data_IF_003324951288
#
_entry.id   IF_003324951288
#
_cell.length_a   1.000
_cell.length_b   1.000
_cell.length_c   1.000
_cell.angle_alpha   90.00
_cell.angle_beta   90.00
_cell.angle_gamma   90.00
#
_symmetry.space_group_name_H-M   'P 1'
#
loop_
_entity.id
_entity.type
_entity.pdbx_description
1 polymer ?
#
# COMPACT_ATOMS: atom_id res chain seq x y z
N UNK A 1 43.69 -23.78 33.61
CA UNK A 1 45.09 -23.81 33.47
C UNK A 1 45.81 -23.54 32.27
N UNK A 2 46.55 -22.25 32.02
CA UNK A 2 46.84 -21.86 30.61
C UNK A 2 45.65 -20.68 30.32
N UNK A 3 46.26 -19.75 30.33
CA UNK A 3 45.90 -18.11 29.52
C UNK A 3 47.22 -18.04 28.28
N UNK A 4 46.14 -17.53 27.16
CA UNK A 4 47.59 -16.44 27.02
C UNK A 4 46.39 -15.01 26.32
N UNK A 5 46.75 -13.89 26.74
CA UNK A 5 47.61 -12.94 26.13
C UNK A 5 46.90 -12.06 25.17
N UNK A 6 46.65 -10.87 25.86
CA UNK A 6 46.42 -9.47 25.10
C UNK A 6 47.80 -9.41 24.17
N UNK A 7 47.21 -8.89 22.74
CA UNK A 7 47.76 -8.03 21.88
C UNK A 7 47.38 -6.58 21.87
N UNK A 8 47.71 -5.68 22.34
CA UNK A 8 47.27 -4.26 22.32
C UNK A 8 47.97 -3.44 21.32
N UNK A 9 47.67 -3.06 20.08
CA UNK A 9 48.43 -2.01 19.05
C UNK A 9 48.01 -0.97 18.75
N UNK A 10 48.80 -0.15 19.78
CA UNK A 10 48.99 1.70 19.85
C UNK A 10 48.87 2.14 18.14
N UNK A 11 48.23 2.69 17.20
CA UNK A 11 48.77 3.58 16.49
C UNK A 11 48.27 5.19 16.51
N UNK A 12 49.53 5.80 16.66
CA UNK A 12 49.88 6.84 16.35
C UNK A 12 49.10 8.17 15.65
N UNK A 13 48.44 9.50 15.98
CA UNK A 13 48.01 10.58 15.39
C UNK A 13 49.06 11.26 14.86
N UNK A 14 48.98 11.63 13.61
CA UNK A 14 49.75 12.77 13.13
C UNK A 14 48.73 14.40 12.11
N UNK A 15 49.27 15.48 12.90
CA UNK A 15 48.28 16.25 12.79
C UNK A 15 49.87 17.29 11.93
N UNK A 16 49.05 18.18 10.49
CA UNK A 16 49.56 18.17 9.50
C UNK A 16 49.21 19.79 9.48
N UNK A 17 49.69 20.77 9.96
CA UNK A 17 48.94 21.98 9.54
C UNK A 17 49.65 22.77 8.31
N UNK A 18 49.36 23.24 7.26
CA UNK A 18 50.19 24.29 6.49
C UNK A 18 49.51 25.13 6.47
N UNK A 19 49.87 26.55 6.31
CA UNK A 19 49.68 27.74 6.79
C UNK A 19 50.51 28.30 5.36
N UNK A 20 49.80 28.98 4.62
CA UNK A 20 50.69 30.28 3.79
C UNK A 20 49.97 31.53 3.41
N UNK A 21 50.26 32.45 3.64
CA UNK A 21 49.95 33.56 3.51
C UNK A 21 50.64 34.20 2.26
N UNK A 22 49.83 35.37 1.36
CA UNK A 22 50.34 35.85 0.31
C UNK A 22 49.58 36.85 -0.11
N UNK A 23 50.51 38.41 0.70
CA UNK A 23 49.73 39.28 -0.19
C UNK A 23 50.51 40.05 -0.91
N UNK A 24 49.55 41.31 -2.25
CA UNK A 24 50.12 41.74 -3.06
C UNK A 24 49.07 42.39 -3.25
N UNK A 25 48.83 43.42 -3.38
CA UNK A 25 48.63 45.14 -3.25
C UNK A 25 48.18 45.56 -4.33
N UNK A 26 46.97 46.34 -4.75
CA UNK A 26 46.94 48.11 -5.22
C UNK A 26 46.99 48.14 -6.32
N UNK A 27 45.88 49.10 -7.06
CA UNK A 27 45.72 49.34 -8.37
C UNK A 27 44.81 49.86 -8.56
N UNK A 28 44.08 51.08 -8.45
CA UNK A 28 42.86 51.88 -8.79
C UNK A 28 42.36 51.85 -10.07
N UNK A 29 41.44 52.08 -10.75
CA UNK A 29 41.38 52.89 -11.86
C UNK A 29 39.45 52.89 -11.89
N UNK A 30 38.84 53.76 -12.14
CA UNK A 30 37.61 54.01 -12.13
C UNK A 30 37.29 53.97 -13.57
N UNK A 31 35.65 53.26 -13.52
CA UNK A 31 35.71 53.33 -14.75
C UNK A 31 33.59 52.87 -14.98
N UNK A 32 33.23 53.96 -14.91
CA UNK A 32 31.45 54.16 -15.09
C UNK A 32 31.40 53.00 -16.28
N UNK A 33 30.29 52.24 -15.69
CA UNK A 33 29.53 51.40 -16.48
C UNK A 33 27.76 50.53 -16.00
N UNK A 34 27.02 51.14 -16.99
CA UNK A 34 25.41 51.13 -16.44
C UNK A 34 25.53 49.14 -16.08
N UNK A 35 24.70 49.17 -15.25
CA UNK A 35 23.58 47.83 -15.08
C UNK A 35 23.43 46.97 -16.01
N UNK A 36 23.96 45.96 -16.42
CA UNK A 36 23.42 44.83 -17.36
C UNK A 36 22.18 43.93 -16.78
N UNK A 37 20.94 44.50 -17.25
CA UNK A 37 20.18 43.72 -17.15
C UNK A 37 20.14 42.24 -16.93
N UNK A 38 19.93 41.31 -15.87
CA UNK A 38 19.58 39.75 -15.88
C UNK A 38 18.34 39.58 -16.99
N UNK A 39 19.18 38.81 -17.51
CA UNK A 39 18.31 38.05 -18.82
C UNK A 39 17.46 36.97 -17.90
N UNK A 40 16.33 37.32 -17.75
CA UNK A 40 15.05 36.03 -17.13
C UNK A 40 15.27 35.60 -18.59
N UNK A 41 15.90 34.06 -18.06
CA UNK A 41 15.51 32.58 -19.10
C UNK A 41 14.30 32.57 -19.19
N UNK A 42 13.31 33.06 -20.25
CA UNK A 42 12.18 32.66 -20.29
C UNK A 42 12.11 31.09 -20.91
N UNK A 43 12.30 29.93 -20.40
CA UNK A 43 11.62 28.63 -20.54
C UNK A 43 10.35 28.44 -20.28
N UNK A 44 9.22 29.66 -20.75
CA UNK A 44 8.14 29.45 -20.95
C UNK A 44 7.05 27.91 -21.79
N UNK A 45 7.53 26.50 -21.83
CA UNK A 45 7.00 25.93 -21.81
C UNK A 45 5.65 25.44 -20.92
N UNK A 46 3.89 25.81 -21.74
CA UNK A 46 2.79 25.66 -20.86
C UNK A 46 3.08 24.21 -20.62
N UNK A 47 3.73 23.86 -19.15
CA UNK A 47 3.70 22.63 -18.28
C UNK A 47 2.63 22.79 -17.27
N UNK A 48 1.53 22.43 -18.02
CA UNK A 48 -0.18 21.84 -17.53
C UNK A 48 -0.08 22.15 -16.01
N UNK A 49 0.53 23.28 -15.49
CA UNK A 49 0.33 23.71 -13.97
C UNK A 49 1.16 22.40 -12.97
N UNK A 50 2.20 22.15 -13.39
CA UNK A 50 3.22 21.55 -12.62
C UNK A 50 4.35 22.67 -12.04
N UNK A 51 4.26 22.35 -10.55
CA UNK A 51 5.12 23.02 -9.81
C UNK A 51 6.28 22.39 -9.18
N UNK A 52 7.75 22.80 -9.53
CA UNK A 52 9.04 21.85 -9.21
C UNK A 52 8.93 22.00 -7.59
N UNK A 53 9.15 21.41 -7.04
CA UNK A 53 9.34 20.37 -5.77
C UNK A 53 10.96 20.15 -5.58
N UNK A 54 11.52 20.11 -4.51
CA UNK A 54 12.81 19.84 -4.26
C UNK A 54 12.40 18.18 -3.78
N UNK A 55 11.47 17.71 -2.85
CA UNK A 55 10.71 16.60 -2.94
C UNK A 55 9.67 15.80 -2.76
N UNK A 56 9.10 15.08 -3.30
CA UNK A 56 7.68 14.26 -2.78
C UNK A 56 7.17 14.54 -1.43
N UNK A 57 5.92 14.61 -0.91
CA UNK A 57 5.36 14.64 0.40
C UNK A 57 4.21 13.22 -0.03
N UNK A 58 3.90 12.80 0.81
CA UNK A 58 2.76 11.91 0.77
C UNK A 58 1.62 12.76 0.61
N UNK A 59 0.39 11.79 -0.04
CA UNK A 59 -1.01 12.40 -0.30
C UNK A 59 -2.18 11.27 0.29
N UNK A 60 -2.76 12.00 1.05
CA UNK A 60 -3.79 11.27 1.37
C UNK A 60 -4.84 11.35 0.76
N UNK A 61 -5.61 10.17 0.08
CA UNK A 61 -6.68 10.43 -0.46
C UNK A 61 -8.05 10.40 0.41
N UNK A 62 -8.73 10.47 0.55
CA UNK A 62 -10.10 10.86 1.89
C UNK A 62 -11.16 10.27 0.76
N UNK A 63 -12.00 9.12 0.89
CA UNK A 63 -13.69 9.23 0.37
C UNK A 63 -14.09 9.37 1.41
N UNK A 64 -15.08 10.08 1.41
CA UNK A 64 -16.63 10.78 1.91
C UNK A 64 -18.13 10.30 1.19
N UNK A 65 -18.96 10.82 2.14
CA UNK A 65 -20.37 10.99 0.99
C UNK A 65 -20.40 12.75 0.84
N UNK A 66 -20.07 12.26 -0.61
CA UNK A 66 -20.17 13.41 -1.34
C UNK A 66 -19.07 13.86 -2.28
N UNK A 67 -17.86 12.79 -2.15
CA UNK A 67 -16.58 12.97 -2.77
C UNK A 67 -14.99 12.50 -2.04
N UNK A 68 -13.87 13.11 -2.95
CA UNK A 68 -12.80 13.05 -1.88
C UNK A 68 -11.97 14.45 -2.00
N UNK A 69 -11.46 13.94 -0.65
CA UNK A 69 -10.72 14.98 -0.17
C UNK A 69 -9.33 14.79 -0.35
N UNK A 70 -8.37 15.52 -1.03
CA UNK A 70 -6.98 15.12 -0.96
C UNK A 70 -6.05 16.02 -0.15
N UNK A 71 -5.66 15.51 0.62
CA UNK A 71 -4.57 15.86 1.59
C UNK A 71 -3.24 15.87 1.29
N UNK A 72 -1.96 16.69 1.87
CA UNK A 72 -0.84 16.64 1.96
C UNK A 72 -0.45 15.98 3.48
N UNK A 73 -0.04 14.96 3.26
CA UNK A 73 0.23 13.82 4.18
C UNK A 73 1.44 14.06 5.46
N UNK A 74 1.82 15.07 4.78
CA UNK A 74 2.75 15.72 6.27
C UNK A 74 2.37 16.93 6.88
N UNK A 75 1.88 17.91 6.04
CA UNK A 75 1.01 19.36 6.67
C UNK A 75 0.12 19.08 7.28
N UNK A 76 -1.14 18.23 6.77
CA UNK A 76 -2.59 18.26 7.09
C UNK A 76 -2.95 19.02 6.00
N UNK A 77 -2.32 20.02 5.22
CA UNK A 77 -3.25 20.93 4.03
C UNK A 77 -4.06 20.06 3.04
N UNK A 78 -4.88 20.58 3.19
CA UNK A 78 -5.93 20.21 2.18
C UNK A 78 -5.69 20.61 0.79
N UNK A 79 -5.40 20.19 -0.13
CA UNK A 79 -4.99 20.63 -1.59
C UNK A 79 -5.41 20.39 -2.83
N UNK A 80 -7.28 19.88 -2.42
CA UNK A 80 -8.18 19.57 -3.34
C UNK A 80 -9.30 19.02 -3.16
N UNK A 81 -10.47 19.35 -3.13
CA UNK A 81 -11.76 18.38 -2.64
C UNK A 81 -12.59 18.37 -4.22
N UNK A 82 -13.12 17.38 -4.55
CA UNK A 82 -13.68 16.48 -5.87
C UNK A 82 -14.86 15.89 -5.42
N UNK A 83 -16.12 16.65 -5.92
CA UNK A 83 -16.90 16.27 -5.92
C UNK A 83 -17.66 14.39 -6.61
N UNK A 84 -18.21 13.70 -5.89
CA UNK A 84 -18.45 12.63 -6.64
C UNK A 84 -19.55 11.68 -5.68
N UNK A 85 -20.72 11.44 -5.69
CA UNK A 85 -21.66 11.30 -4.94
C UNK A 85 -21.72 9.15 -4.69
N UNK A 86 -21.77 8.27 -3.97
CA UNK A 86 -21.75 7.22 -3.93
C UNK A 86 -21.14 7.02 -2.80
N UNK A 87 -20.76 5.67 -2.82
CA UNK A 87 -20.00 4.66 -1.49
C UNK A 87 -18.61 4.80 -2.86
N UNK A 88 -17.34 4.84 -2.38
CA UNK A 88 -16.41 4.93 -2.97
C UNK A 88 -15.32 4.01 -2.28
N UNK A 89 -14.94 3.34 -3.23
CA UNK A 89 -13.80 2.56 -2.67
C UNK A 89 -12.27 3.04 -3.23
N UNK A 90 -11.53 3.19 -2.52
CA UNK A 90 -9.65 4.05 -2.70
C UNK A 90 -8.89 2.92 -2.64
N UNK A 91 -8.19 2.63 -3.56
CA UNK A 91 -6.88 1.61 -3.79
C UNK A 91 -5.75 1.95 -4.86
N UNK A 92 -4.64 2.46 -4.60
CA UNK A 92 -3.31 2.69 -5.42
C UNK A 92 -3.00 1.78 -6.46
N UNK A 93 -2.76 2.64 -7.62
CA UNK A 93 -2.47 1.85 -8.90
C UNK A 93 -1.21 1.19 -8.79
N UNK A 94 -0.07 1.23 -7.77
CA UNK A 94 1.00 0.87 -7.77
C UNK A 94 2.38 1.62 -8.35
N UNK A 95 1.69 2.80 -8.89
CA UNK A 95 2.81 3.93 -9.54
C UNK A 95 2.97 5.16 -8.70
N UNK A 96 2.68 4.98 -7.49
CA UNK A 96 2.62 6.15 -6.56
C UNK A 96 2.27 7.46 -6.32
N UNK A 97 1.33 7.63 -7.65
CA UNK A 97 0.64 8.62 -8.19
C UNK A 97 -0.84 8.65 -7.73
N UNK A 98 -1.20 7.21 -8.93
CA UNK A 98 -2.44 7.28 -9.29
C UNK A 98 -3.01 6.63 -8.20
N UNK A 99 -5.07 6.95 -8.04
CA UNK A 99 -5.08 5.95 -6.63
C UNK A 99 -7.16 5.72 -8.08
N UNK A 100 -6.85 4.42 -8.04
CA UNK A 100 -8.45 3.71 -8.47
C UNK A 100 -9.45 3.85 -7.91
N UNK A 101 -10.35 4.47 -8.32
CA UNK A 101 -11.91 4.98 -7.29
C UNK A 101 -12.57 4.17 -8.04
N UNK A 102 -13.26 2.73 -7.29
CA UNK A 102 -14.47 1.98 -8.05
C UNK A 102 -15.32 2.64 -7.11
N UNK A 103 -16.58 2.91 -8.25
CA UNK A 103 -17.90 3.38 -8.57
C UNK A 103 -18.49 2.70 -8.71
N UNK A 104 -19.09 1.53 -8.32
CA UNK A 104 -20.22 0.70 -9.09
C UNK A 104 -19.58 -0.47 -9.74
N UNK A 105 -19.75 -0.04 -11.15
CA UNK A 105 -19.68 -0.86 -12.26
C UNK A 105 -18.27 -0.17 -12.94
N UNK A 106 -17.38 0.32 -12.13
CA UNK A 106 -16.28 0.81 -13.23
C UNK A 106 -14.79 1.12 -12.03
N UNK A 107 -13.47 1.52 -12.42
CA UNK A 107 -12.60 1.89 -12.14
C UNK A 107 -12.32 3.13 -12.47
N UNK A 108 -12.72 4.08 -11.54
CA UNK A 108 -12.26 5.69 -12.57
C UNK A 108 -10.60 6.02 -11.79
N UNK A 109 -9.89 6.59 -12.80
CA UNK A 109 -8.64 7.08 -12.42
C UNK A 109 -8.85 8.57 -11.51
N UNK A 110 -7.88 8.77 -10.50
CA UNK A 110 -7.44 9.75 -9.55
C UNK A 110 -6.34 9.74 -9.82
N UNK A 111 -5.99 11.04 -10.04
CA UNK A 111 -4.53 11.46 -10.65
C UNK A 111 -4.40 12.62 -9.05
N UNK A 112 -3.71 12.01 -7.75
CA UNK A 112 -2.72 12.49 -6.26
C UNK A 112 -1.97 13.70 -7.23
N UNK A 113 -1.35 14.15 -7.72
CA UNK A 113 -1.12 15.60 -8.30
C UNK A 113 0.60 15.05 -8.15
N UNK A 114 1.17 13.85 -8.01
CA UNK A 114 2.82 13.30 -7.63
C UNK A 114 3.35 13.04 -9.08
N UNK A 115 4.47 14.13 -9.18
CA UNK A 115 5.04 13.44 -10.41
C UNK A 115 6.78 13.34 -10.05
N UNK A 116 7.29 12.34 -10.30
CA UNK A 116 8.37 11.69 -10.60
C UNK A 116 9.12 11.71 -12.06
N UNK A 117 9.84 12.43 -12.59
CA UNK A 117 10.62 12.77 -13.92
C UNK A 117 11.87 12.36 -13.55
N UNK A 118 12.34 11.01 -14.12
CA UNK A 118 13.62 10.87 -14.21
C UNK A 118 14.74 11.84 -15.28
N UNK A 119 15.48 11.58 -14.71
CA UNK A 119 16.97 12.21 -15.52
C UNK A 119 18.42 11.93 -14.93
N UNK A 120 18.58 11.78 -15.96
CA UNK A 120 20.42 10.95 -16.04
C UNK A 120 20.06 9.89 -14.91
N UNK A 121 20.85 10.61 -13.85
CA UNK A 121 21.01 9.78 -12.50
C UNK A 121 20.28 9.98 -11.51
N UNK A 122 19.41 10.91 -11.42
CA UNK A 122 18.36 11.72 -10.39
C UNK A 122 17.26 11.59 -11.06
N UNK A 123 16.41 12.76 -10.78
CA UNK A 123 14.54 12.56 -10.51
C UNK A 123 14.43 14.22 -10.41
N UNK A 124 13.70 14.51 -11.28
CA UNK A 124 13.14 15.89 -10.99
C UNK A 124 11.61 15.76 -10.38
N UNK A 125 11.29 16.52 -9.47
CA UNK A 125 9.75 16.19 -8.79
C UNK A 125 9.03 17.64 -8.68
N UNK A 126 7.89 17.06 -9.04
CA UNK A 126 6.64 17.86 -9.32
C UNK A 126 5.56 17.90 -8.51
N UNK A 127 4.46 18.95 -8.13
CA UNK A 127 3.18 18.54 -7.97
C UNK A 127 2.19 19.40 -8.79
N UNK A 128 1.18 18.96 -8.60
CA UNK A 128 0.15 19.38 -9.38
C UNK A 128 -1.34 19.41 -8.61
N UNK A 129 -2.22 20.39 -9.00
CA UNK A 129 -3.48 19.98 -8.29
C UNK A 129 -4.33 18.01 -8.92
N UNK A 130 -4.66 17.92 -7.52
CA UNK A 130 -5.14 16.56 -7.70
C UNK A 130 -6.59 16.83 -8.35
N UNK A 131 -7.09 15.50 -8.99
CA UNK A 131 -8.10 15.69 -9.84
C UNK A 131 -8.77 14.02 -10.02
N UNK A 132 -9.81 14.03 -10.29
CA UNK A 132 -10.55 13.01 -10.81
C UNK A 132 -10.36 12.96 -12.38
N UNK A 133 -9.89 12.17 -13.14
CA UNK A 133 -8.97 12.78 -14.27
C UNK A 133 -10.02 12.58 -15.99
N UNK A 134 -10.97 11.56 -15.02
CA UNK A 134 -12.26 11.37 -16.46
C UNK A 134 -12.04 9.99 -17.32
N UNK A 135 -10.53 9.34 -16.79
CA UNK A 135 -10.65 7.99 -17.54
C UNK A 135 -10.35 6.79 -16.68
N UNK A 136 -11.20 6.27 -17.41
CA UNK A 136 -12.12 4.60 -16.77
C UNK A 136 -11.82 3.63 -17.17
N UNK A 137 -12.21 2.27 -16.30
CA UNK A 137 -12.04 0.75 -17.27
C UNK A 137 -13.28 0.77 -16.66
N UNK A 138 -14.25 -0.25 -17.43
CA UNK A 138 -15.65 -0.73 -17.09
C UNK A 138 -15.35 -2.17 -16.65
N UNK A 139 -15.99 -2.12 -15.41
CA UNK A 139 -15.66 -3.22 -14.30
C UNK A 139 -17.03 -3.16 -13.50
N UNK A 140 -18.40 -4.24 -14.37
CA UNK A 140 -19.74 -4.58 -13.45
C UNK A 140 -19.30 -5.52 -11.80
N UNK A 141 -19.89 -4.49 -11.03
CA UNK A 141 -19.39 -4.79 -9.65
C UNK A 141 -17.82 -4.55 -9.58
N UNK A 142 -16.98 -3.56 -10.02
CA UNK A 142 -15.65 -3.33 -9.56
C UNK A 142 -15.24 -3.45 -8.55
N UNK A 143 -14.50 -4.74 -8.59
CA UNK A 143 -14.16 -5.71 -7.64
C UNK A 143 -12.89 -5.52 -6.87
N UNK A 144 -11.88 -6.32 -6.24
CA UNK A 144 -10.44 -6.26 -6.06
C UNK A 144 -9.67 -5.36 -7.20
N UNK A 145 -8.51 -4.67 -6.34
CA UNK A 145 -7.47 -4.27 -6.96
C UNK A 145 -6.38 -4.74 -6.24
N UNK A 146 -5.56 -5.67 -7.15
CA UNK A 146 -3.96 -5.85 -6.68
C UNK A 146 -3.01 -5.69 -7.40
N UNK A 147 -1.73 -4.65 -6.67
CA UNK A 147 -1.10 -4.27 -7.15
C UNK A 147 0.33 -5.29 -6.93
N UNK A 148 0.76 -5.57 -8.27
CA UNK A 148 2.40 -6.83 -7.84
C UNK A 148 3.01 -7.00 -8.51
N UNK A 149 4.42 -6.69 -8.68
CA UNK A 149 5.69 -6.56 -9.66
C UNK A 149 5.19 -5.90 -10.65
N UNK A 150 5.04 -4.72 -10.05
CA UNK A 150 5.00 -3.26 -11.41
C UNK A 150 3.82 -3.52 -11.86
N UNK A 151 2.57 -4.62 -11.59
CA UNK A 151 1.21 -4.75 -12.27
C UNK A 151 0.16 -3.95 -11.63
N UNK A 152 -0.94 -4.14 -12.44
CA UNK A 152 -2.35 -4.21 -11.47
C UNK A 152 -2.97 -4.78 -11.74
N UNK A 153 -3.74 -5.63 -11.25
CA UNK A 153 -4.95 -6.73 -11.93
C UNK A 153 -5.89 -5.79 -11.23
N UNK A 154 -6.90 -5.64 -11.68
CA UNK A 154 -8.86 -5.58 -11.52
C UNK A 154 -9.86 -6.64 -12.11
N UNK A 155 -10.19 -6.75 -10.44
CA UNK A 155 -11.71 -7.75 -10.83
C UNK A 155 -13.04 -7.41 -11.16
N UNK A 156 -13.34 -7.92 -11.76
CA UNK A 156 -14.71 -7.61 -11.70
C UNK A 156 -15.72 -8.81 -11.57
N UNK A 157 -16.13 -8.39 -10.49
CA UNK A 157 -16.99 -9.82 -9.69
C UNK A 157 -18.49 -10.01 -10.97
N UNK A 158 -18.88 -8.62 -11.33
CA UNK A 158 -19.99 -8.80 -12.11
C UNK A 158 -19.74 -9.56 -13.19
N UNK A 159 -18.84 -10.21 -14.39
CA UNK A 159 -18.21 -10.51 -15.28
C UNK A 159 -17.26 -11.64 -15.10
N UNK A 160 -16.66 -11.81 -13.72
CA UNK A 160 -15.85 -12.86 -13.31
C UNK A 160 -14.73 -13.05 -14.29
N UNK A 161 -14.38 -11.83 -14.71
CA UNK A 161 -12.74 -11.54 -15.01
C UNK A 161 -12.05 -10.30 -14.43
N UNK A 162 -10.57 -10.81 -14.91
CA UNK A 162 -9.40 -10.36 -14.05
C UNK A 162 -8.76 -9.09 -15.77
N UNK A 163 -8.65 -7.93 -15.31
CA UNK A 163 -7.73 -7.27 -16.10
C UNK A 163 -6.31 -6.73 -15.83
N UNK A 164 -5.38 -6.86 -16.35
CA UNK A 164 -4.03 -7.01 -15.51
C UNK A 164 -3.51 -6.11 -16.61
N UNK A 165 -2.80 -4.57 -16.28
CA UNK A 165 -2.06 -3.85 -17.18
C UNK A 165 -0.77 -3.35 -16.29
N UNK A 166 0.20 -3.00 -16.77
CA UNK A 166 1.38 -2.32 -16.25
C UNK A 166 1.11 -1.35 -15.31
N UNK A 167 1.69 -1.16 -14.09
CA UNK A 167 1.26 0.25 -12.97
C UNK A 167 1.91 1.54 -13.94
N UNK A 168 2.34 1.58 -14.89
CA UNK A 168 2.89 2.62 -15.60
C UNK A 168 2.07 2.56 -16.93
N UNK A 169 1.12 1.99 -17.37
CA UNK A 169 -0.11 2.10 -18.21
C UNK A 169 -1.06 3.46 -17.53
N UNK A 170 -0.68 3.99 -16.41
CA UNK A 170 -1.28 5.08 -15.74
C UNK A 170 -0.41 5.97 -15.71
N UNK A 171 -0.80 7.04 -16.67
CA UNK A 171 0.02 7.98 -17.11
C UNK A 171 -0.69 9.46 -17.25
N UNK A 172 -0.37 10.33 -16.49
CA UNK A 172 -0.83 11.74 -17.35
C UNK A 172 -2.49 12.08 -17.13
N UNK A 173 -2.88 11.09 -15.85
CA UNK A 173 -4.41 11.02 -16.13
C UNK A 173 -5.41 10.61 -17.50
N UNK A 174 -4.52 9.22 -17.76
CA UNK A 174 -5.67 8.59 -18.37
C UNK A 174 -4.71 6.76 -18.64
N UNK A 175 -5.18 6.25 -19.23
CA UNK A 175 -5.08 4.78 -19.29
C UNK A 175 -4.64 3.81 -20.17
N UNK A 176 -3.43 3.24 -21.02
CA UNK A 176 -3.29 3.10 -22.11
C UNK A 176 -3.98 1.67 -22.31
N UNK A 177 -4.88 1.84 -22.88
CA UNK A 177 -5.65 0.38 -23.31
C UNK A 177 -4.98 -0.49 -23.62
N UNK A 178 -4.44 -0.55 -24.54
CA UNK A 178 -4.04 -1.50 -25.63
C UNK A 178 -2.65 -2.16 -24.69
N UNK A 179 -2.67 -1.94 -23.54
CA UNK A 179 -1.58 -2.79 -22.46
C UNK A 179 -3.03 -4.10 -21.76
N UNK A 180 -3.80 -3.33 -22.13
CA UNK A 180 -5.44 -4.11 -20.83
C UNK A 180 -5.35 -5.55 -21.66
N UNK A 181 -4.23 -6.86 -20.89
CA UNK A 181 -4.77 -8.24 -20.65
C UNK A 181 -5.66 -8.74 -19.97
N UNK A 182 -6.95 -9.24 -20.49
CA UNK A 182 -8.01 -9.61 -20.09
C UNK A 182 -7.91 -11.26 -19.13
N UNK A 183 -8.04 -11.80 -18.51
CA UNK A 183 -7.89 -13.02 -17.77
C UNK A 183 -9.62 -13.37 -17.61
N UNK A 184 -10.15 -14.48 -18.20
CA UNK A 184 -11.06 -15.37 -17.52
C UNK A 184 -10.89 -15.90 -16.58
N UNK A 185 -12.03 -16.08 -15.79
CA UNK A 185 -11.97 -16.75 -14.61
C UNK A 185 -13.26 -18.18 -14.21
N UNK A 186 -14.29 -17.76 -14.94
CA UNK A 186 -15.32 -18.24 -15.51
C UNK A 186 -16.57 -17.55 -15.11
N UNK A 187 -17.00 -17.89 -14.39
CA UNK A 187 -19.01 -17.54 -13.54
C UNK A 187 -18.57 -16.58 -13.01
N UNK A 188 -19.50 -15.58 -12.94
CA UNK A 188 -19.34 -14.00 -12.06
C UNK A 188 -19.15 -14.51 -10.50
N UNK A 189 -18.01 -14.03 -9.92
CA UNK A 189 -18.34 -14.11 -8.49
C UNK A 189 -16.80 -13.44 -7.89
N UNK A 190 -17.30 -12.81 -6.37
CA UNK A 190 -16.32 -11.89 -5.40
C UNK A 190 -15.32 -12.80 -5.77
N UNK A 191 -13.93 -11.72 -6.53
CA UNK A 191 -12.55 -12.98 -6.94
C UNK A 191 -11.35 -11.63 -6.46
N UNK A 192 -10.59 -12.47 -6.91
CA UNK A 192 -9.16 -11.91 -6.86
C UNK A 192 -8.50 -12.68 -7.64
N UNK A 193 -7.27 -11.64 -8.35
CA UNK A 193 -6.28 -11.57 -8.96
C UNK A 193 -4.82 -11.05 -8.80
N UNK A 194 -3.68 -12.03 -8.91
CA UNK A 194 -2.55 -11.81 -8.25
C UNK A 194 -1.41 -11.70 -9.51
N UNK A 195 -1.06 -10.41 -10.43
CA UNK A 195 -0.44 -10.81 -11.42
C UNK A 195 1.20 -11.50 -11.05
N UNK A 196 1.87 -11.94 -11.74
CA UNK A 196 2.98 -12.71 -11.29
C UNK A 196 4.25 -12.03 -11.90
N UNK A 197 5.45 -12.56 -11.31
CA UNK A 197 6.83 -11.91 -12.43
C UNK A 197 7.09 -12.66 -13.76
N UNK A 198 6.32 -14.28 -13.78
CA UNK A 198 6.46 -14.98 -14.97
C UNK A 198 5.50 -14.57 -16.28
N UNK A 199 4.69 -13.18 -16.07
CA UNK A 199 3.38 -12.80 -16.99
C UNK A 199 2.60 -13.73 -16.59
N UNK A 200 2.47 -14.80 -15.75
CA UNK A 200 0.80 -15.29 -15.00
C UNK A 200 0.23 -14.72 -14.40
N UNK A 201 -0.81 -15.41 -13.87
CA UNK A 201 -1.91 -14.69 -12.70
C UNK A 201 -2.28 -15.84 -11.88
N UNK A 202 -1.91 -15.74 -10.50
CA UNK A 202 -3.07 -16.34 -9.64
C UNK A 202 -4.57 -15.49 -9.87
N UNK A 203 -5.73 -16.47 -9.41
CA UNK A 203 -6.82 -15.70 -9.35
C UNK A 203 -7.74 -17.28 -8.64
N UNK A 204 -8.47 -16.60 -8.57
CA UNK A 204 -10.03 -17.38 -7.79
C UNK A 204 -10.85 -18.26 -9.07
N UNK A 205 -11.42 -19.16 -8.88
CA UNK A 205 -12.15 -19.34 -9.78
C UNK A 205 -13.36 -20.01 -9.20
N UNK A 206 -14.81 -19.74 -9.39
CA UNK A 206 -15.77 -20.09 -8.58
C UNK A 206 -17.38 -19.34 -9.20
N UNK A 207 -18.27 -19.44 -8.16
CA UNK A 207 -19.41 -18.81 -8.59
C UNK A 207 -20.13 -17.70 -7.76
N UNK A 208 -20.76 -16.77 -7.84
CA UNK A 208 -21.51 -15.86 -6.27
C UNK A 208 -21.86 -17.13 -5.45
N UNK A 209 -22.31 -18.24 -5.78
CA UNK A 209 -22.49 -19.52 -4.53
C UNK A 209 -21.41 -19.92 -4.06
N UNK A 210 -20.57 -20.48 -4.88
CA UNK A 210 -19.22 -20.71 -4.29
C UNK A 210 -17.85 -20.71 -4.65
N UNK A 211 -16.84 -20.40 -4.08
CA UNK A 211 -15.85 -19.66 -4.09
C UNK A 211 -14.80 -21.42 -3.45
N UNK A 212 -14.07 -21.54 -4.16
CA UNK A 212 -12.84 -22.90 -3.27
C UNK A 212 -11.65 -23.26 -4.41
N UNK A 213 -11.76 -22.48 -4.98
CA UNK A 213 -10.92 -22.95 -6.29
C UNK A 213 -9.60 -21.44 -6.36
N UNK A 214 -8.51 -21.77 -6.00
CA UNK A 214 -7.58 -21.06 -6.74
C UNK A 214 -6.32 -21.79 -7.61
N UNK A 215 -5.95 -20.48 -8.80
CA UNK A 215 -5.93 -21.22 -10.03
C UNK A 215 -4.29 -20.37 -10.55
N UNK A 216 -3.30 -20.84 -11.29
CA UNK A 216 -2.66 -19.96 -11.36
C UNK A 216 -2.69 -20.28 -13.26
N UNK A 217 -3.04 -19.37 -13.75
CA UNK A 217 -3.02 -18.70 -15.62
C UNK A 217 -1.47 -18.42 -15.88
N UNK A 218 -0.82 -18.98 -17.29
CA UNK A 218 0.17 -18.68 -17.70
C UNK A 218 0.14 -17.49 -18.62
N UNK A 219 0.69 -16.74 -18.81
CA UNK A 219 0.71 -15.97 -20.26
C UNK A 219 -0.39 -15.84 -21.51
N UNK A 220 -0.32 -16.75 -21.51
CA UNK A 220 -1.21 -17.40 -22.52
C UNK A 220 -3.32 -17.64 -21.99
N UNK A 221 -3.18 -17.17 -20.89
CA UNK A 221 -4.50 -17.67 -20.12
C UNK A 221 -4.83 -18.92 -20.09
N UNK A 222 -4.10 -20.09 -20.01
CA UNK A 222 -4.06 -21.16 -19.69
C UNK A 222 -3.69 -21.72 -18.21
N UNK A 223 -4.59 -22.56 -17.70
CA UNK A 223 -4.66 -23.14 -16.17
C UNK A 223 -3.24 -24.17 -16.26
N UNK A 224 -2.38 -23.68 -15.65
CA UNK A 224 -1.17 -24.20 -15.18
C UNK A 224 -0.72 -25.09 -13.98
N UNK A 225 -1.42 -24.64 -12.84
CA UNK A 225 -1.42 -24.99 -11.57
C UNK A 225 -2.92 -25.02 -11.41
N UNK A 226 -4.04 -25.63 -10.39
CA UNK A 226 -5.42 -25.68 -9.32
C UNK A 226 -4.92 -26.13 -8.41
N UNK A 227 -5.73 -25.37 -6.85
CA UNK A 227 -5.86 -26.09 -5.98
C UNK A 227 -7.71 -25.65 -5.39
N UNK A 228 -8.20 -27.06 -5.59
CA UNK A 228 -10.07 -26.30 -4.81
C UNK A 228 -9.92 -26.61 -3.70
N UNK A 229 -8.72 -26.86 -2.71
CA UNK A 229 -8.94 -26.86 -1.15
C UNK A 229 -8.72 -25.12 -0.51
N UNK A 230 -9.66 -24.43 -0.91
CA UNK A 230 -9.64 -22.97 -0.38
C UNK A 230 -11.30 -22.75 -0.39
N UNK A 231 -12.34 -23.19 0.40
CA UNK A 231 -13.81 -22.98 0.34
C UNK A 231 -13.78 -21.58 1.33
N UNK A 232 -14.60 -20.82 0.59
CA UNK A 232 -14.99 -19.47 1.10
C UNK A 232 -13.73 -18.45 0.70
N UNK A 233 -12.83 -18.85 -0.55
CA UNK A 233 -11.76 -17.72 -0.95
C UNK A 233 -11.99 -16.28 -0.63
N UNK A 234 -10.96 -15.62 0.23
CA UNK A 234 -11.10 -14.18 0.13
C UNK A 234 -9.95 -13.55 0.56
N UNK A 235 -9.30 -12.32 -0.40
CA UNK A 235 -8.65 -11.97 0.01
C UNK A 235 -7.15 -12.77 -0.33
N UNK A 236 -6.03 -11.78 -0.72
CA UNK A 236 -4.90 -11.86 -0.98
C UNK A 236 -4.00 -11.23 -0.15
N UNK A 237 -2.64 -11.65 -0.06
CA UNK A 237 -1.69 -10.85 0.15
C UNK A 237 0.19 -11.70 0.01
N UNK A 238 0.62 -11.11 -0.99
CA UNK A 238 1.84 -11.22 -1.73
C UNK A 238 3.46 -10.62 -0.29
N UNK A 239 4.05 -11.76 -0.40
CA UNK A 239 5.20 -12.04 0.40
C UNK A 239 6.21 -11.52 0.09
N UNK A 240 7.52 -11.36 0.94
CA UNK A 240 9.20 -11.36 0.40
C UNK A 240 9.17 -12.88 0.14
N UNK A 241 9.52 -12.95 -1.18
CA UNK A 241 10.27 -13.93 -1.55
C UNK A 241 11.57 -14.14 -1.07
N UNK A 242 12.03 -16.22 -0.88
CA UNK A 242 13.69 -16.28 -0.42
C UNK A 242 14.36 -16.20 -1.80
N UNK A 243 14.00 -16.30 -3.40
CA UNK A 243 13.95 -16.53 -4.22
C UNK A 243 13.44 -15.98 -5.27
N UNK A 244 13.66 -16.41 -6.52
CA UNK A 244 13.19 -15.48 -7.73
C UNK A 244 11.32 -15.45 -8.08
N UNK A 245 10.93 -16.79 -7.16
CA UNK A 245 9.86 -16.68 -6.90
C UNK A 245 8.47 -16.06 -6.74
N UNK A 246 7.43 -15.92 -7.12
CA UNK A 246 6.23 -15.15 -6.57
C UNK A 246 5.70 -16.37 -5.24
N UNK A 247 5.27 -15.31 -4.02
CA UNK A 247 4.75 -15.70 -3.07
C UNK A 247 3.61 -14.99 -2.61
N UNK A 248 2.49 -15.90 -2.46
CA UNK A 248 1.15 -15.08 -2.31
C UNK A 248 -0.03 -16.23 -1.39
N UNK A 249 -0.31 -15.69 -0.48
CA UNK A 249 -1.24 -16.47 0.67
C UNK A 249 -2.66 -15.94 -0.06
N UNK A 250 -3.89 -16.98 0.12
CA UNK A 250 -5.58 -16.54 -0.07
C UNK A 250 -5.46 -17.00 1.25
N UNK A 251 -6.67 -16.28 1.96
CA UNK A 251 -7.78 -16.45 2.73
C UNK A 251 -8.55 -17.30 2.54
N UNK A 252 -8.70 -18.68 3.23
CA UNK A 252 -9.71 -19.65 3.16
C UNK A 252 -10.77 -19.86 4.46
N UNK A 253 -11.70 -20.43 4.43
CA UNK A 253 -12.68 -20.60 6.03
C UNK A 253 -11.87 -22.18 6.18
N UNK A 254 -11.04 -23.17 6.11
CA UNK A 254 -10.11 -24.13 6.73
C UNK A 254 -8.51 -23.55 6.66
N UNK A 255 -8.14 -22.42 7.30
CA UNK A 255 -6.67 -22.34 6.82
C UNK A 255 -6.32 -21.80 5.69
N UNK A 256 -5.37 -20.76 5.69
CA UNK A 256 -5.00 -20.21 4.39
C UNK A 256 -4.29 -21.26 3.34
N UNK A 257 -4.39 -20.70 2.44
CA UNK A 257 -3.89 -21.33 1.18
C UNK A 257 -2.77 -20.30 0.60
N UNK A 258 -0.94 -21.23 0.51
CA UNK A 258 0.01 -20.49 -0.04
C UNK A 258 0.73 -21.09 -1.44
N UNK A 259 0.30 -19.97 -2.31
CA UNK A 259 1.43 -20.12 -3.73
C UNK A 259 2.65 -20.03 -3.09
N UNK A 260 3.54 -20.62 -3.48
CA UNK A 260 5.36 -20.67 -3.80
C UNK A 260 6.00 -21.90 -4.81
N UNK A 261 6.92 -21.42 -4.82
CA UNK A 261 7.85 -22.29 -6.12
C UNK A 261 7.00 -23.01 -6.93
N UNK A 262 6.10 -22.50 -7.58
CA UNK A 262 5.25 -23.17 -8.47
C UNK A 262 4.22 -24.15 -7.73
N UNK A 263 3.45 -24.35 -6.74
CA UNK A 263 2.34 -25.65 -5.95
C UNK A 263 2.01 -24.70 -4.87
N UNK A 264 1.06 -24.81 -4.75
CA UNK A 264 0.40 -24.72 -3.33
C UNK A 264 0.39 -25.53 -2.54
N UNK A 265 0.32 -24.40 -1.44
CA UNK A 265 0.93 -25.78 -0.29
C UNK A 265 -0.57 -24.86 1.26
N UNK A 266 -1.25 -25.98 1.35
CA UNK A 266 -2.59 -25.91 2.23
C UNK A 266 -1.95 -25.87 4.05
N UNK A 267 -2.50 -24.75 4.35
CA UNK A 267 -1.78 -24.08 5.87
C UNK A 267 -2.64 -25.07 6.62
N UNK A 268 -2.01 -25.70 7.66
CA UNK A 268 -2.94 -26.35 8.97
C UNK A 268 -3.13 -25.55 9.63
N UNK A 269 -4.42 -25.80 10.37
CA UNK A 269 -4.97 -25.16 11.12
C UNK A 269 -5.73 -26.30 12.44
N UNK A 270 -5.61 -25.62 13.91
CA UNK A 270 -6.28 -26.69 14.79
C UNK A 270 -7.77 -26.59 14.76
N UNK A 271 -8.14 -25.37 14.39
CA UNK A 271 -10.01 -25.18 14.30
C UNK A 271 -10.45 -25.62 13.22
N UNK A 272 -11.99 -26.46 13.72
CA UNK A 272 -12.38 -27.11 11.89
C UNK A 272 -12.98 -25.78 11.23
N UNK A 273 -13.21 -24.43 11.76
CA UNK A 273 -13.56 -23.15 10.87
C UNK A 273 -12.10 -22.61 11.61
N UNK A 274 -11.63 -21.44 10.33
CA UNK A 274 -10.72 -21.07 10.90
C UNK A 274 -10.86 -19.80 9.32
N UNK A 275 -11.12 -18.42 9.11
CA UNK A 275 -11.12 -17.88 8.33
C UNK A 275 -9.70 -16.94 8.25
N UNK A 276 -9.11 -16.76 7.07
CA UNK A 276 -8.13 -15.77 7.10
C UNK A 276 -8.42 -14.59 6.18
N UNK A 277 -9.97 -13.97 5.39
CA UNK A 277 -10.47 -13.59 4.84
C UNK A 277 -9.79 -12.09 4.63
N UNK A 278 -9.23 -11.47 5.08
CA UNK A 278 -8.41 -9.64 5.26
C UNK A 278 -7.24 -10.32 5.63
N UNK A 279 -5.88 -9.89 4.40
CA UNK A 279 -4.79 -10.36 4.70
C UNK A 279 -3.71 -8.76 4.00
N UNK A 280 -2.69 -8.52 4.89
CA UNK A 280 -1.98 -7.70 4.55
C UNK A 280 -0.50 -7.90 4.30
N UNK A 281 -0.18 -7.98 2.98
CA UNK A 281 1.61 -8.39 2.65
C UNK A 281 2.55 -7.41 2.50
N UNK A 282 3.78 -7.89 2.69
CA UNK A 282 5.06 -7.04 2.74
C UNK A 282 6.21 -7.15 1.85
N UNK A 283 6.89 -6.90 0.87
CA UNK A 283 8.08 -7.56 0.15
C UNK A 283 9.16 -6.83 1.35
N UNK A 284 9.05 -6.84 2.18
CA UNK A 284 9.90 -6.74 3.71
C UNK A 284 9.94 -8.09 4.21
N UNK A 285 9.02 -8.49 4.51
CA UNK A 285 8.56 -9.46 4.87
C UNK A 285 8.20 -11.13 4.67
N UNK A 286 8.63 -12.46 4.89
CA UNK A 286 7.84 -13.68 4.60
C UNK A 286 6.39 -14.01 5.27
N UNK A 287 6.00 -13.08 6.48
CA UNK A 287 5.22 -13.23 7.12
C UNK A 287 4.19 -12.44 6.74
N UNK A 288 2.35 -12.49 6.15
CA UNK A 288 2.03 -11.85 5.74
C UNK A 288 0.65 -11.98 6.99
N UNK A 289 0.62 -10.61 7.58
CA UNK A 289 -0.44 -10.60 8.39
C UNK A 289 -1.96 -10.77 7.72
N UNK A 290 -2.85 -11.95 8.64
CA UNK A 290 -4.11 -11.80 8.77
C UNK A 290 -5.10 -11.84 9.44
N UNK A 291 -6.43 -11.82 9.02
CA UNK A 291 -7.82 -11.82 10.37
C UNK A 291 -7.24 -13.67 10.92
N UNK A 292 -7.66 -13.68 11.91
CA UNK A 292 -7.98 -15.18 12.91
C UNK A 292 -9.45 -15.22 13.17
N UNK A 293 -10.92 -15.47 12.28
CA UNK A 293 -11.91 -15.66 13.11
C UNK A 293 -12.01 -16.74 12.81
N UNK A 294 -12.74 -17.32 13.94
CA UNK A 294 -13.35 -18.84 14.35
C UNK A 294 -14.64 -19.31 14.86
N UNK A 295 -15.00 -18.09 14.49
CA UNK A 295 -17.05 -18.56 14.33
C UNK A 295 -17.23 -17.94 13.32
N UNK A 296 -18.11 -19.29 13.16
CA UNK A 296 -18.68 -19.21 11.49
C UNK A 296 -20.14 -18.59 12.05
N UNK A 297 -20.93 -18.68 13.10
CA UNK A 297 -22.00 -18.01 13.24
C UNK A 297 -22.15 -16.53 13.58
N UNK A 298 -20.89 -16.34 14.42
CA UNK A 298 -20.80 -14.63 14.27
C UNK A 298 -21.27 -13.77 13.15
N UNK A 299 -22.07 -12.74 13.03
CA UNK A 299 -22.60 -12.45 11.96
C UNK A 299 -22.28 -10.43 12.85
N UNK A 300 -21.51 -9.64 12.47
CA UNK A 300 -20.06 -9.82 11.78
C UNK A 300 -19.44 -10.51 13.15
N UNK A 301 -18.43 -11.18 12.44
CA UNK A 301 -17.55 -12.29 13.55
C UNK A 301 -16.64 -10.79 13.96
N UNK A 302 -16.07 -10.35 15.29
CA UNK A 302 -15.38 -9.16 15.46
C UNK A 302 -14.18 -9.99 16.31
N UNK A 303 -13.15 -11.01 15.68
CA UNK A 303 -12.07 -11.34 16.35
C UNK A 303 -11.01 -10.39 17.43
N UNK A 304 -10.44 -10.81 18.32
CA UNK A 304 -9.40 -10.25 19.04
C UNK A 304 -7.94 -10.90 18.30
N UNK A 305 -8.33 -11.66 18.07
CA UNK A 305 -6.98 -12.49 17.02
C UNK A 305 -6.65 -12.11 16.40
N UNK A 306 -4.87 -11.66 15.80
CA UNK A 306 -4.53 -11.66 14.29
C UNK A 306 -3.73 -12.88 13.82
N UNK A 307 -3.91 -13.51 12.88
CA UNK A 307 -2.69 -14.54 12.19
C UNK A 307 -1.58 -14.04 11.88
N UNK A 308 -0.18 -14.47 12.14
CA UNK A 308 1.20 -14.67 11.29
C UNK A 308 1.20 -15.60 10.36
N UNK A 309 1.48 -15.29 9.02
CA UNK A 309 1.13 -16.76 8.55
C UNK A 309 2.58 -16.48 7.81
N UNK A 310 3.26 -17.39 8.04
CA UNK A 310 4.52 -17.42 7.66
C UNK A 310 4.89 -18.32 6.52
N UNK A 311 5.04 -17.80 5.29
CA UNK A 311 4.52 -18.46 4.35
C UNK A 311 5.64 -19.41 3.46
N UNK A 312 6.97 -19.18 4.11
CA UNK A 312 8.19 -20.42 3.84
C UNK A 312 8.33 -21.30 4.38
N UNK A 313 7.35 -21.38 5.64
CA UNK A 313 7.17 -22.80 6.26
C UNK A 313 5.58 -23.23 6.15
N UNK A 314 4.61 -22.49 5.91
CA UNK A 314 3.39 -22.58 5.68
C UNK A 314 2.77 -22.92 7.07
N UNK A 315 3.05 -22.01 7.89
CA UNK A 315 2.33 -21.90 8.91
C UNK A 315 2.07 -20.54 9.35
N UNK A 316 1.01 -20.75 10.73
CA UNK A 316 0.35 -19.52 10.86
C UNK A 316 0.36 -19.50 12.49
N UNK A 317 0.91 -18.31 12.76
CA UNK A 317 0.65 -18.28 14.65
C UNK A 317 -0.54 -16.96 14.93
N UNK A 318 -1.64 -17.68 15.77
CA UNK A 318 -2.46 -16.64 16.33
C UNK A 318 -1.92 -16.09 17.51
N UNK A 319 -1.67 -14.26 17.14
CA UNK A 319 -1.84 -13.51 18.31
C UNK A 319 -2.94 -12.86 18.69
N UNK A 320 -2.89 -13.12 20.17
CA UNK A 320 -4.18 -12.04 20.95
C UNK A 320 -3.64 -10.97 21.09
N UNK A 321 -4.95 -9.77 20.76
CA UNK A 321 -4.28 -8.84 20.63
C UNK A 321 -5.51 -7.62 22.18
N UNK A 322 -6.42 -8.52 22.63
CA UNK A 322 -7.20 -8.15 24.09
C UNK A 322 -8.45 -6.95 23.51
N UNK A 323 -8.35 -6.80 22.52
CA UNK A 323 -9.44 -6.01 21.30
C UNK A 323 -9.90 -6.44 20.01
N UNK A 324 -10.87 -6.10 19.90
CA UNK A 324 -11.44 -6.47 18.14
C UNK A 324 -11.01 -5.62 17.30
N UNK A 325 -10.86 -5.70 16.48
CA UNK A 325 -10.76 -4.84 14.98
C UNK A 325 -11.51 -5.75 13.86
N UNK A 326 -11.12 -4.29 12.82
CA UNK A 326 -12.63 -4.87 11.31
C UNK A 326 -11.02 -5.25 10.25
N UNK A 327 -11.98 -4.90 8.98
CA UNK A 327 -11.08 -5.06 7.87
C UNK A 327 -10.41 -4.18 7.17
N UNK A 328 -10.58 -2.87 7.79
CA UNK A 328 -10.15 -1.62 7.65
C UNK A 328 -8.73 -1.74 8.41
N UNK A 329 -8.64 -2.46 9.83
CA UNK A 329 -7.89 -2.11 10.74
C UNK A 329 -5.86 -2.56 10.30
N UNK A 330 -5.96 -3.10 8.95
CA UNK A 330 -4.58 -4.17 8.64
C UNK A 330 -3.89 -3.44 8.09
N UNK A 331 -2.44 -3.10 8.63
CA UNK A 331 -1.78 -2.30 7.54
C UNK A 331 -0.06 -3.24 7.72
N UNK A 332 0.77 -2.72 6.75
CA UNK A 332 2.02 -3.35 7.06
C UNK A 332 2.92 -1.83 7.54
N UNK A 333 3.96 -1.79 8.14
CA UNK A 333 5.11 -0.65 7.79
C UNK A 333 6.39 -1.52 6.97
N UNK A 334 7.13 -0.68 6.09
CA UNK A 334 8.17 -0.30 5.84
C UNK A 334 9.03 -1.36 5.73
N UNK A 335 9.27 -2.02 6.94
CA UNK A 335 10.60 -2.92 7.58
C UNK A 335 9.39 -4.64 8.02
N UNK A 336 8.29 -4.58 7.51
CA UNK A 336 7.56 -5.35 7.53
C UNK A 336 6.71 -5.76 8.82
N UNK A 337 6.54 -4.49 9.91
CA UNK A 337 6.00 -4.45 10.85
C UNK A 337 4.36 -4.80 10.61
N UNK A 338 3.97 -5.71 11.64
CA UNK A 338 2.45 -5.99 11.45
C UNK A 338 1.32 -4.58 12.08
N UNK A 339 0.47 -3.85 11.72
CA UNK A 339 0.05 -2.66 11.99
C UNK A 339 -1.39 -3.04 12.45
N UNK A 340 -1.96 -2.85 13.63
CA UNK A 340 -3.52 -3.13 13.64
C UNK A 340 -4.47 -2.48 14.57
N UNK A 341 -5.08 -2.07 14.37
CA UNK A 341 -6.01 -0.54 14.63
C UNK A 341 -7.23 -1.24 15.66
N UNK A 342 -7.36 -1.27 16.92
CA UNK A 342 -8.19 -2.15 17.39
C UNK A 342 -9.29 -1.19 18.36
N UNK A 343 -10.60 -1.74 19.03
CA UNK A 343 -11.15 -1.19 19.07
C UNK A 343 -11.41 -0.36 20.48
N UNK A 344 -10.58 -0.22 21.34
CA UNK A 344 -9.90 0.23 22.68
C UNK A 344 -9.28 1.39 21.72
N UNK A 345 -8.75 1.63 20.49
CA UNK A 345 -8.18 2.76 19.60
C UNK A 345 -6.74 3.07 19.79
N UNK A 346 -6.53 1.63 20.50
CA UNK A 346 -4.97 1.64 19.47
C UNK A 346 -4.26 1.22 18.67
N UNK A 347 -3.27 1.60 18.15
CA UNK A 347 -2.63 0.94 17.36
C UNK A 347 -1.48 0.25 17.55
N UNK A 348 -1.74 -1.11 17.76
CA UNK A 348 -0.85 -2.33 17.67
C UNK A 348 0.15 -2.72 16.89
N UNK A 349 1.25 -2.06 17.03
CA UNK A 349 2.73 -2.73 16.14
C UNK A 349 3.48 -3.97 16.81
N UNK A 350 3.78 -4.64 15.90
CA UNK A 350 4.03 -6.33 15.61
C UNK A 350 5.25 -6.51 15.22
N UNK A 351 6.20 -6.64 16.00
CA UNK A 351 6.96 -7.98 15.13
C UNK A 351 6.43 -8.88 14.33
N UNK A 352 6.71 -8.70 12.96
CA UNK A 352 5.88 -10.27 12.39
C UNK A 352 6.35 -11.57 12.54
N UNK A 353 7.57 -12.14 12.69
CA UNK A 353 8.47 -12.69 12.64
C UNK A 353 7.90 -13.38 14.22
N UNK A 354 7.85 -12.47 15.45
CA UNK A 354 8.10 -12.96 16.51
C UNK A 354 6.23 -13.13 17.32
N UNK A 355 5.69 -12.22 16.82
CA UNK A 355 4.27 -11.75 16.95
C UNK A 355 4.36 -10.40 18.45
N UNK A 356 5.38 -10.34 18.45
CA UNK A 356 5.49 -9.08 19.96
C UNK A 356 5.04 -8.23 19.51
N UNK A 357 4.27 -7.65 20.13
CA UNK A 357 3.46 -6.55 20.36
C UNK A 357 5.05 -5.40 21.27
N UNK A 358 5.56 -4.72 19.68
CA UNK A 358 6.69 -3.48 19.86
C UNK A 358 5.81 -2.05 20.36
N UNK A 359 4.92 -2.16 20.15
CA UNK A 359 4.35 -1.05 20.51
C UNK A 359 2.93 -0.44 20.77
N UNK A 360 2.45 0.23 21.83
CA UNK A 360 0.91 0.30 21.38
C UNK A 360 0.48 1.63 21.65
N UNK A 361 0.10 2.23 20.70
CA UNK A 361 -0.23 3.64 20.68
C UNK A 361 -1.68 4.20 20.92
N UNK A 362 -1.98 5.22 21.56
CA UNK A 362 -3.46 5.31 21.49
C UNK A 362 -3.32 6.44 20.33
N UNK A 363 -4.42 5.85 19.87
CA UNK A 363 -4.43 6.73 18.45
C UNK A 363 -5.90 7.62 18.24
N UNK A 364 -6.83 7.11 18.43
CA UNK A 364 -8.25 7.03 18.31
C UNK A 364 -9.43 7.06 19.74
N UNK A 365 -10.16 7.19 19.90
CA UNK A 365 -11.03 6.83 20.91
C UNK A 365 -11.71 5.55 20.35
N UNK A 366 -12.33 4.85 22.07
CA UNK A 366 -13.19 3.29 21.65
C UNK A 366 -13.82 3.91 20.44
N UNK A 367 -13.96 2.34 19.85
CA UNK A 367 -14.68 2.66 18.64
C UNK A 367 -15.66 0.78 18.26
N UNK A 368 -16.56 0.53 17.82
CA UNK A 368 -17.14 -0.48 17.16
C UNK A 368 -17.36 -0.32 15.16
N UNK A 369 -17.31 -1.03 14.84
CA UNK A 369 -17.71 -1.29 13.63
C UNK A 369 -18.93 -1.04 13.12
N UNK A 370 -19.51 -0.55 12.60
CA UNK A 370 -20.95 -0.41 12.20
C UNK A 370 -21.42 -1.88 11.75
N UNK A 371 -23.02 -2.53 11.97
CA UNK A 371 -23.84 -3.18 10.89
C UNK A 371 -23.13 -3.13 9.49
N UNK A 372 -23.60 -2.09 9.05
CA UNK A 372 -23.37 -2.42 7.17
C UNK A 372 -21.76 -1.48 6.80
N UNK A 373 -21.07 -2.47 6.45
CA UNK A 373 -19.54 -2.34 6.59
C UNK A 373 -18.96 -1.02 5.27
N UNK A 374 -20.28 -0.54 4.78
CA UNK A 374 -20.02 0.65 3.97
C UNK A 374 -20.20 2.09 4.95
N UNK A 375 -20.53 2.07 6.02
CA UNK A 375 -20.55 3.10 7.32
C UNK A 375 -19.00 3.50 7.47
N UNK A 376 -19.27 4.76 7.81
CA UNK A 376 -17.66 5.30 8.11
C UNK A 376 -17.24 4.58 9.84
N UNK A 377 -15.89 4.22 9.47
CA UNK A 377 -15.20 3.39 10.47
C UNK A 377 -13.63 4.06 10.25
N UNK A 378 -13.02 3.89 11.56
CA UNK A 378 -11.40 4.10 11.58
C UNK A 378 -10.65 3.21 10.65
N UNK A 379 -9.63 3.85 9.90
CA UNK A 379 -8.81 2.69 8.72
C UNK A 379 -7.75 3.16 8.96
N UNK A 380 -6.22 2.65 9.10
CA UNK A 380 -5.57 2.64 8.45
C UNK A 380 -4.56 1.99 7.18
N UNK A 381 -3.84 2.90 7.04
CA UNK A 381 -2.67 3.07 6.02
C UNK A 381 -1.23 3.31 5.79
N UNK A 382 -0.64 2.31 5.34
CA UNK A 382 1.26 2.95 5.61
C UNK A 382 1.50 3.44 4.64
N UNK A 383 2.40 4.24 4.86
CA UNK A 383 3.63 4.47 3.85
C UNK A 383 5.01 5.18 3.99
N UNK A 384 6.13 4.37 3.98
CA UNK A 384 7.45 4.88 4.46
C UNK A 384 7.35 4.13 6.15
N UNK A 385 7.74 5.39 6.72
CA UNK A 385 7.68 5.33 8.02
C UNK A 385 6.37 5.67 8.63
N UNK A 386 5.41 5.86 8.09
CA UNK A 386 3.83 6.26 8.44
C UNK A 386 2.66 5.89 8.51
N UNK A 387 2.36 5.57 9.54
CA UNK A 387 1.28 5.55 10.02
C UNK A 387 0.07 6.37 9.63
N UNK A 388 -1.03 6.42 8.52
CA UNK A 388 -1.99 7.02 8.55
C UNK A 388 -3.24 6.53 8.99
N UNK A 389 -4.57 6.92 10.34
CA UNK A 389 -5.21 6.73 10.66
C UNK A 389 -6.30 7.59 10.57
N UNK A 390 -7.52 7.73 10.25
CA UNK A 390 -8.71 8.45 10.47
C UNK A 390 -9.53 7.92 11.12
N UNK A 391 -9.93 8.96 11.89
CA UNK A 391 -11.13 8.67 13.45
C UNK A 391 -12.43 9.71 12.37
N UNK A 392 -13.18 8.92 12.36
CA UNK A 392 -14.73 9.58 11.59
C UNK A 392 -15.58 10.03 12.76
N UNK A 393 -15.16 9.45 13.84
CA UNK A 393 -16.47 10.40 14.90
C UNK A 393 -15.89 11.60 15.04
N UNK A 394 -14.74 11.98 15.24
CA UNK A 394 -14.27 13.33 15.76
C UNK A 394 -13.80 14.27 14.69
N UNK A 395 -13.63 13.49 13.06
CA UNK A 395 -13.07 13.95 11.83
C UNK A 395 -12.00 14.42 11.97
N UNK A 396 -11.29 13.58 12.28
CA UNK A 396 -9.24 13.07 12.13
C UNK A 396 -8.86 12.67 11.50
N UNK A 397 -7.52 13.12 10.88
CA UNK A 397 -6.58 12.62 10.33
C UNK A 397 -5.21 12.41 11.24
N UNK A 398 -4.93 11.21 12.02
CA UNK A 398 -3.56 11.18 12.54
C UNK A 398 -2.41 10.67 11.77
N UNK A 399 -1.52 11.11 12.16
CA UNK A 399 -0.27 10.27 11.82
C UNK A 399 1.06 10.40 12.74
N UNK A 400 1.31 8.85 12.82
CA UNK A 400 2.19 8.41 13.67
C UNK A 400 3.37 7.83 12.57
N UNK A 401 4.42 7.84 13.55
CA UNK A 401 5.54 7.38 12.97
C UNK A 401 5.58 5.91 13.86
N UNK A 402 5.70 4.88 12.64
CA UNK A 402 6.12 2.98 13.09
C UNK A 402 7.20 3.16 13.89
N UNK A 403 8.12 3.47 13.48
CA UNK A 403 9.45 3.15 13.96
C UNK A 403 9.66 3.66 15.54
N UNK A 404 9.05 4.84 16.24
CA UNK A 404 8.70 5.04 17.27
C UNK A 404 7.66 4.87 18.10
N UNK A 405 6.64 4.59 17.34
CA UNK A 405 5.35 4.74 17.72
C UNK A 405 4.63 6.05 18.57
N UNK A 406 5.80 6.97 17.78
CA UNK A 406 4.77 8.48 18.20
C UNK A 406 3.98 9.20 17.48
N UNK A 407 2.84 9.89 17.86
CA UNK A 407 1.55 10.07 17.17
C UNK A 407 2.46 11.95 16.81
N UNK A 408 2.64 11.97 15.48
CA UNK A 408 3.20 13.10 15.32
C UNK A 408 2.15 14.54 14.91
N UNK A 409 1.29 14.30 14.49
CA UNK A 409 0.04 15.07 14.24
C UNK A 409 -1.35 14.67 14.18
N UNK A 410 -2.46 15.50 14.22
CA UNK A 410 -3.67 15.01 14.39
C UNK A 410 -4.21 16.10 13.80
N UNK A 411 -5.35 16.18 12.77
CA UNK A 411 -5.74 17.26 11.93
C UNK A 411 -7.01 16.86 11.59
N UNK A 412 -7.93 18.19 11.98
CA UNK A 412 -9.26 18.12 12.03
C UNK A 412 -9.24 18.10 10.05
N UNK A 413 -10.32 17.62 9.99
CA UNK A 413 -11.18 17.09 8.32
C UNK A 413 -12.20 17.69 8.36
N UNK A 414 -12.26 18.52 7.16
CA UNK A 414 -13.74 18.85 6.73
C UNK A 414 -14.95 18.17 6.49
N UNK A 415 -14.67 16.93 6.42
CA UNK A 415 -16.11 15.70 6.25
C UNK A 415 -15.54 14.38 6.89
N UNK A 416 -16.72 13.60 6.85
CA UNK A 416 -16.64 12.15 7.98
C UNK A 416 -15.65 11.37 7.05
N UNK A 417 -14.45 10.76 7.05
CA UNK A 417 -14.02 9.79 6.36
C UNK A 417 -14.15 8.80 5.90
N UNK A 418 -14.74 8.15 5.10
CA UNK A 418 -15.18 6.62 5.23
C UNK A 418 -14.01 5.81 4.72
N UNK A 419 -13.41 5.78 3.26
CA UNK A 419 -12.14 5.50 2.76
C UNK A 419 -11.12 6.04 2.27
N UNK A 420 -9.77 5.21 2.44
CA UNK A 420 -8.39 6.35 2.53
C UNK A 420 -7.38 5.49 1.58
N UNK A 421 -6.79 6.41 1.12
CA UNK A 421 -5.49 5.43 0.06
C UNK A 421 -4.46 6.61 0.35
N UNK A 422 -3.01 6.21 0.49
CA UNK A 422 -2.02 7.01 0.63
C UNK A 422 -1.08 6.71 -0.77
N UNK A 423 -0.44 7.59 -1.04
CA UNK A 423 0.86 7.37 -2.35
C UNK A 423 1.70 8.28 -1.89
N UNK A 424 3.14 8.10 -2.43
CA UNK A 424 4.10 9.00 -1.92
C UNK A 424 4.83 9.65 -2.98
N UNK A 425 4.16 8.86 -4.51
CA UNK A 425 5.15 9.25 -5.54
C UNK A 425 6.27 7.91 -5.81
N UNK A 426 6.45 7.46 -4.62
CA UNK A 426 7.43 6.28 -5.36
C UNK A 426 6.36 4.71 -5.74
N UNK A 427 6.73 4.42 -7.18
CA UNK A 427 6.55 3.40 -7.71
C UNK A 427 6.56 2.21 -6.66
N UNK A 428 5.75 1.11 -6.67
CA UNK A 428 6.04 0.28 -6.50
C UNK A 428 7.08 -0.67 -7.15
N UNK A 429 7.61 -1.36 -6.29
CA UNK A 429 9.58 -1.49 -7.01
C UNK A 429 8.89 -2.99 -7.06
N UNK A 430 9.68 -3.64 -8.69
CA UNK A 430 9.50 -4.92 -8.77
C UNK A 430 10.13 -5.28 -7.70
N UNK A 431 9.77 -6.78 -7.51
CA UNK A 431 10.65 -7.25 -6.38
C UNK A 431 11.90 -8.02 -7.57
N UNK A 432 13.12 -7.79 -6.32
CA UNK A 432 13.96 -7.78 -7.28
C UNK A 432 14.55 -9.46 -7.03
#
# INVERSE_FOLDING_TARGET
MIIPRFLKVLSTVAVGALVLSGCGSSGSQSGSGSPSSASEGRGGGKDGGRKEVSSLRPRVVIGYDGGLLTMDGATGKVLATTKHDGFLRLNPTGNGRHVLVSDGDRFRLFDAGLVSVPHEDHFHYYTQTPKLTGAEIKAPKAGHVVVHHGKTALFSDGQGTAQVLKSDAFTDGKITADEITTIETGAPHHGVAVPLADGGVLTTKGTEQERHTVQKVDASGKAVAESADCPGVHGEAAAKSDGDGDVVSFGCTNGPLVYRDGAFHKVAVPEAYQRSGNQAGSPASPVNLTDYKVDKDAKPERPTKVGLLNTESATITAVELGSSYWFRSLARGKNGESLVLTYDGKLNILDSGTGHVLRKVDVVKPWREKENWQEPGPNVKAVGDYAYVTEPATKKLHMIQISTGELLNSWDLPVTPNEMAVVDGSPESPAK
#
